data_IF_667521140481
#
_entry.id   IF_667521140481
#
_cell.length_a   1.000
_cell.length_b   1.000
_cell.length_c   1.000
_cell.angle_alpha   90.00
_cell.angle_beta   90.00
_cell.angle_gamma   90.00
#
_symmetry.space_group_name_H-M   'P 1'
#
loop_
_entity.id
_entity.type
_entity.pdbx_description
1 polymer ?
#
# COMPACT_ATOMS: atom_id res chain seq x y z
N UNK A 1 21.30 -69.50 13.17
CA UNK A 1 20.53 -67.72 13.02
C UNK A 1 20.81 -67.15 14.32
N UNK A 2 21.78 -66.20 14.47
CA UNK A 2 22.35 -65.08 15.45
C UNK A 2 23.09 -63.63 14.38
N UNK A 3 21.93 -62.92 14.61
CA UNK A 3 21.99 -61.67 14.28
C UNK A 3 23.55 -60.68 14.09
N UNK A 4 23.57 -60.54 12.82
CA UNK A 4 25.44 -59.25 12.85
C UNK A 4 25.61 -58.52 14.04
N UNK A 5 26.32 -58.13 14.62
CA UNK A 5 26.77 -57.31 15.62
C UNK A 5 26.94 -56.03 14.60
N UNK A 6 26.52 -55.00 15.26
CA UNK A 6 26.57 -53.55 14.74
C UNK A 6 27.83 -52.90 14.63
N UNK A 7 28.98 -53.48 14.35
CA UNK A 7 30.32 -52.90 14.14
C UNK A 7 29.81 -51.10 13.51
N UNK A 8 28.82 -50.75 13.36
CA UNK A 8 28.42 -49.05 12.77
C UNK A 8 28.66 -48.03 13.57
N UNK A 9 28.66 -47.86 15.03
CA UNK A 9 28.72 -47.38 15.81
C UNK A 9 29.74 -47.09 16.75
N UNK A 10 31.43 -47.87 16.14
CA UNK A 10 32.64 -47.90 17.16
C UNK A 10 33.38 -46.13 16.46
N UNK A 11 32.75 -45.64 16.95
CA UNK A 11 33.63 -44.45 16.85
C UNK A 11 34.55 -43.81 18.06
N UNK A 12 36.10 -44.38 18.02
CA UNK A 12 36.78 -43.98 18.68
C UNK A 12 36.92 -42.41 18.51
N UNK A 13 36.55 -41.39 19.73
CA UNK A 13 36.63 -40.52 20.24
C UNK A 13 37.99 -40.88 20.85
N UNK A 14 38.76 -39.94 20.37
CA UNK A 14 40.44 -39.88 21.07
C UNK A 14 39.65 -38.69 22.12
N UNK A 15 40.62 -38.80 23.07
CA UNK A 15 40.06 -37.72 24.57
C UNK A 15 41.17 -36.63 24.21
N UNK A 16 42.22 -36.36 23.82
CA UNK A 16 43.21 -35.43 23.58
C UNK A 16 42.14 -34.25 22.31
N UNK A 17 41.58 -34.69 21.02
CA UNK A 17 40.98 -33.53 20.21
C UNK A 17 39.81 -32.87 21.19
N UNK A 18 39.24 -32.99 22.18
CA UNK A 18 38.32 -32.63 22.31
C UNK A 18 38.77 -31.20 23.85
N UNK A 19 40.13 -31.45 23.96
CA UNK A 19 40.67 -30.41 25.10
C UNK A 19 41.04 -28.67 23.90
N UNK A 20 41.42 -29.51 22.91
CA UNK A 20 42.06 -28.00 21.96
C UNK A 20 40.99 -27.54 21.21
N UNK A 21 39.80 -27.72 21.11
CA UNK A 21 38.07 -27.57 20.64
C UNK A 21 37.39 -26.69 21.96
N UNK A 22 37.66 -26.98 22.98
CA UNK A 22 36.73 -26.21 23.85
C UNK A 22 37.73 -25.14 24.67
N UNK A 23 38.70 -24.57 23.80
CA UNK A 23 39.96 -23.38 24.27
C UNK A 23 39.46 -22.23 23.26
N UNK A 24 38.13 -22.39 22.12
CA UNK A 24 37.87 -21.42 21.08
C UNK A 24 36.42 -21.78 21.10
N UNK A 25 35.60 -21.84 21.99
CA UNK A 25 34.03 -21.44 22.40
C UNK A 25 34.25 -19.88 22.36
N UNK A 26 34.24 -19.33 21.42
CA UNK A 26 33.93 -18.03 21.59
C UNK A 26 32.51 -17.67 21.84
N UNK A 27 31.79 -17.59 22.39
CA UNK A 27 30.39 -17.39 23.42
C UNK A 27 29.72 -17.15 22.05
N UNK A 28 28.88 -17.93 21.51
CA UNK A 28 27.65 -18.06 20.41
C UNK A 28 27.19 -16.87 21.11
N UNK A 29 27.49 -15.33 20.83
CA UNK A 29 26.28 -13.92 20.52
C UNK A 29 25.33 -14.43 19.84
N UNK A 30 23.93 -14.73 20.49
CA UNK A 30 22.69 -14.73 20.20
C UNK A 30 22.05 -14.27 19.41
N UNK A 31 22.21 -13.91 17.79
CA UNK A 31 22.23 -13.29 16.49
C UNK A 31 20.67 -12.36 17.38
N UNK A 32 19.87 -12.47 17.72
CA UNK A 32 18.62 -12.45 18.29
C UNK A 32 18.57 -11.96 19.74
N UNK A 33 19.72 -11.86 20.47
CA UNK A 33 19.82 -11.69 21.87
C UNK A 33 19.64 -10.15 21.89
N UNK A 34 18.38 -9.01 21.80
CA UNK A 34 18.37 -7.56 22.53
C UNK A 34 18.30 -8.19 24.06
N UNK A 35 19.09 -6.98 24.43
CA UNK A 35 19.00 -7.21 26.42
C UNK A 35 17.59 -6.13 26.48
N UNK A 36 17.04 -6.70 27.69
CA UNK A 36 16.06 -6.31 27.66
C UNK A 36 15.78 -4.67 27.77
N UNK A 37 17.30 -4.05 28.67
CA UNK A 37 17.21 -2.86 28.80
C UNK A 37 17.44 -2.26 27.07
N UNK A 38 17.84 -2.93 26.25
CA UNK A 38 17.50 -2.25 24.69
C UNK A 38 16.64 -2.41 23.93
N UNK A 39 15.43 -3.57 24.41
CA UNK A 39 13.76 -3.48 24.40
C UNK A 39 13.19 -2.35 25.47
N UNK A 40 13.76 -1.93 25.94
CA UNK A 40 12.94 -1.18 26.30
C UNK A 40 13.35 0.20 26.12
N UNK A 41 14.26 0.47 25.89
CA UNK A 41 14.94 1.44 25.17
C UNK A 41 14.13 2.00 23.98
N UNK A 42 14.22 1.33 23.06
CA UNK A 42 13.27 0.78 21.59
C UNK A 42 12.08 1.39 21.87
N UNK A 43 11.35 0.47 22.49
CA UNK A 43 10.12 0.54 22.97
C UNK A 43 9.56 2.26 23.53
N UNK A 44 10.87 2.70 24.36
CA UNK A 44 10.28 4.17 24.68
C UNK A 44 10.59 4.84 23.57
N UNK A 45 11.78 4.54 22.77
CA UNK A 45 11.86 5.51 21.64
C UNK A 45 10.54 5.55 20.55
N UNK A 46 9.83 4.20 20.38
CA UNK A 46 9.47 3.66 19.52
C UNK A 46 7.71 4.97 19.40
N UNK A 47 7.82 5.88 18.36
CA UNK A 47 6.55 6.62 18.42
C UNK A 47 6.39 5.79 17.10
N UNK A 48 4.95 5.34 17.17
CA UNK A 48 3.87 4.86 15.71
C UNK A 48 3.59 5.88 15.08
N UNK A 49 3.83 5.66 13.79
CA UNK A 49 3.81 6.54 12.43
C UNK A 49 2.30 6.82 12.07
N UNK A 50 1.71 7.47 12.87
CA UNK A 50 0.51 7.90 12.64
C UNK A 50 0.01 9.09 11.22
N UNK A 51 -0.33 8.15 9.93
CA UNK A 51 -0.81 8.67 8.97
C UNK A 51 -1.55 9.76 9.10
N UNK A 52 -1.90 10.75 9.33
CA UNK A 52 -3.29 11.59 9.50
C UNK A 52 -4.30 12.13 8.15
N UNK A 53 -3.50 12.06 7.35
CA UNK A 53 -4.54 12.23 6.23
C UNK A 53 -4.22 13.51 5.51
N UNK A 54 -2.94 13.81 5.08
CA UNK A 54 -3.00 14.98 4.51
C UNK A 54 -2.04 15.03 2.89
N UNK A 55 -2.19 13.90 2.20
CA UNK A 55 -2.16 13.29 1.25
C UNK A 55 -2.44 14.61 -0.35
N UNK A 56 -3.57 14.60 0.11
CA UNK A 56 -4.16 15.68 -0.82
C UNK A 56 -3.87 17.12 -0.79
N UNK A 57 -3.66 17.67 0.40
CA UNK A 57 -2.45 18.81 0.93
C UNK A 57 -1.27 18.82 0.16
N UNK A 58 -0.42 17.50 0.27
CA UNK A 58 0.95 17.27 0.09
C UNK A 58 1.14 17.28 -1.24
N UNK A 59 0.13 16.54 -2.10
CA UNK A 59 0.41 16.18 -3.32
C UNK A 59 -0.03 18.25 -4.08
N UNK A 60 -1.05 19.26 -3.28
CA UNK A 60 -0.92 20.27 -4.01
C UNK A 60 0.47 21.20 -3.62
N UNK A 61 1.10 20.65 -2.85
CA UNK A 61 2.03 21.61 -2.46
C UNK A 61 2.93 20.58 -3.38
N UNK A 62 3.80 19.66 -3.87
CA UNK A 62 4.15 18.80 -4.99
C UNK A 62 4.25 19.31 -5.85
N UNK A 63 3.13 19.53 -6.18
CA UNK A 63 2.76 19.87 -7.74
C UNK A 63 1.72 20.98 -7.64
N UNK A 64 2.60 22.29 -7.66
CA UNK A 64 1.26 23.62 -7.46
C UNK A 64 0.46 23.87 -8.79
N UNK A 65 0.72 22.92 -9.74
CA UNK A 65 -0.17 23.14 -10.90
C UNK A 65 -1.57 23.02 -11.21
N UNK A 66 -1.72 21.82 -9.79
CA UNK A 66 -2.81 20.85 -9.87
C UNK A 66 -3.97 21.54 -8.93
N UNK A 67 -3.57 22.98 -8.09
CA UNK A 67 -4.67 24.03 -7.30
C UNK A 67 -5.63 24.41 -7.92
N UNK A 68 -6.84 24.68 -7.40
CA UNK A 68 -7.84 24.46 -7.86
C UNK A 68 -8.01 26.37 -8.52
N UNK A 69 -7.34 27.11 -7.99
CA UNK A 69 -7.50 28.43 -8.56
C UNK A 69 -6.33 28.98 -9.70
N UNK A 70 -5.41 27.90 -9.92
CA UNK A 70 -4.91 28.13 -10.98
C UNK A 70 -5.18 28.53 -12.49
N UNK A 71 -6.31 28.46 -12.43
CA UNK A 71 -7.47 28.21 -14.01
C UNK A 71 -7.51 29.97 -14.51
N UNK A 72 -7.69 30.72 -14.16
CA UNK A 72 -8.01 32.07 -14.23
C UNK A 72 -6.56 33.19 -14.69
N UNK A 73 -5.83 32.68 -14.65
CA UNK A 73 -4.58 33.80 -15.54
C UNK A 73 -3.59 33.18 -16.74
N UNK A 74 -3.35 33.72 -18.14
CA UNK A 74 -2.69 33.33 -19.11
C UNK A 74 -2.20 31.94 -19.57
N UNK A 75 -2.71 31.22 -19.89
CA UNK A 75 -2.87 30.19 -20.57
C UNK A 75 -2.71 30.47 -22.35
N UNK A 76 -1.76 31.32 -22.65
CA UNK A 76 -1.81 32.30 -24.23
C UNK A 76 -1.25 31.03 -24.57
N UNK A 77 -2.00 30.51 -25.81
CA UNK A 77 -1.95 29.30 -26.82
C UNK A 77 -1.16 29.22 -27.27
N UNK A 78 0.26 28.38 -26.56
CA UNK A 78 1.43 28.29 -27.84
C UNK A 78 1.97 26.79 -26.55
N UNK A 79 1.79 25.86 -27.37
CA UNK A 79 2.33 24.45 -26.74
C UNK A 79 2.99 24.76 -25.41
N UNK A 80 1.88 24.28 -24.25
CA UNK A 80 2.08 24.12 -22.80
C UNK A 80 2.78 22.74 -22.70
N UNK A 81 3.68 22.46 -23.21
CA UNK A 81 4.26 21.44 -21.94
C UNK A 81 3.47 20.14 -21.33
N UNK A 82 2.91 19.23 -21.54
CA UNK A 82 2.19 18.95 -20.22
C UNK A 82 3.10 18.32 -19.44
N UNK A 83 2.90 18.80 -17.68
CA UNK A 83 3.83 18.21 -17.15
C UNK A 83 3.89 16.97 -16.53
N UNK A 84 5.19 16.72 -16.96
CA UNK A 84 5.18 14.73 -16.79
C UNK A 84 5.14 14.80 -14.97
N UNK A 85 4.51 13.99 -14.68
CA UNK A 85 4.45 14.03 -13.15
C UNK A 85 5.47 12.67 -12.72
N UNK A 86 6.29 13.05 -11.80
CA UNK A 86 7.31 12.13 -11.43
C UNK A 86 7.09 10.88 -10.81
N UNK A 87 7.11 9.97 -10.55
CA UNK A 87 7.24 8.54 -9.96
C UNK A 87 6.57 8.83 -8.17
N UNK A 88 7.12 9.62 -7.44
CA UNK A 88 6.78 10.52 -6.93
C UNK A 88 5.43 10.22 -6.39
N UNK A 89 5.24 11.34 -7.25
CA UNK A 89 3.98 12.35 -7.07
C UNK A 89 2.80 11.30 -8.22
N UNK A 90 3.44 10.59 -8.55
CA UNK A 90 2.30 10.11 -8.65
C UNK A 90 1.69 8.47 -7.99
N UNK A 91 2.73 8.58 -7.37
CA UNK A 91 2.38 7.63 -5.81
C UNK A 91 1.43 8.76 -5.08
N UNK A 92 1.81 9.74 -5.01
CA UNK A 92 1.19 10.79 -4.21
C UNK A 92 -0.66 11.33 -4.31
N UNK A 93 -0.35 11.08 -5.62
CA UNK A 93 -1.56 11.07 -6.56
C UNK A 93 -2.73 10.22 -6.07
N UNK A 94 -2.19 8.88 -6.31
CA UNK A 94 -2.78 7.61 -5.68
C UNK A 94 -3.13 7.57 -4.16
N UNK A 95 -2.09 8.07 -3.64
CA UNK A 95 -2.87 8.16 -2.58
C UNK A 95 -3.89 9.22 -2.11
N UNK A 96 -3.47 10.16 -2.32
CA UNK A 96 -4.62 11.38 -2.68
C UNK A 96 -5.67 11.24 -2.57
N UNK A 97 -6.17 10.27 -3.55
CA UNK A 97 -7.22 10.01 -4.68
C UNK A 97 -7.86 9.07 -3.49
N UNK A 98 -7.03 7.85 -2.77
CA UNK A 98 -7.54 6.73 -1.86
C UNK A 98 -8.04 7.39 -1.02
N UNK A 99 -7.23 8.28 -0.12
CA UNK A 99 -7.70 9.18 1.20
C UNK A 99 -8.82 10.07 0.75
N UNK A 100 -9.18 10.83 -0.26
CA UNK A 100 -10.50 11.30 -0.51
C UNK A 100 -11.62 10.15 -0.79
N UNK A 101 -11.31 8.97 -1.12
CA UNK A 101 -12.28 8.15 -1.75
C UNK A 101 -12.73 7.56 -0.08
N UNK A 102 -12.12 7.41 0.53
CA UNK A 102 -12.20 6.82 1.79
C UNK A 102 -13.35 7.64 3.13
N UNK A 103 -13.05 9.24 2.79
CA UNK A 103 -14.04 10.56 3.15
C UNK A 103 -14.96 10.59 2.69
N UNK A 104 -15.47 10.02 1.25
CA UNK A 104 -16.51 10.27 0.81
C UNK A 104 -16.54 11.42 -0.02
N UNK A 105 -15.43 12.06 -0.51
CA UNK A 105 -15.08 13.62 -1.09
C UNK A 105 -15.38 13.10 -2.65
N UNK A 106 -15.95 12.13 -3.17
CA UNK A 106 -16.17 12.06 -4.70
C UNK A 106 -16.36 13.11 -5.58
N UNK A 107 -16.79 14.25 -5.45
CA UNK A 107 -16.70 15.08 -6.40
C UNK A 107 -15.01 16.01 -6.55
N UNK A 108 -14.24 15.95 -5.43
CA UNK A 108 -12.91 16.38 -5.28
C UNK A 108 -11.87 15.41 -6.00
N UNK A 109 -12.59 14.00 -5.92
CA UNK A 109 -11.56 13.30 -6.58
C UNK A 109 -11.91 12.97 -8.30
N UNK A 110 -12.97 13.52 -8.59
CA UNK A 110 -13.26 13.87 -9.92
C UNK A 110 -12.55 15.51 -10.56
N UNK A 111 -13.05 16.35 -10.31
CA UNK A 111 -11.56 17.71 -10.33
C UNK A 111 -10.89 17.42 -9.98
N UNK A 112 -10.18 16.28 -9.56
CA UNK A 112 -8.38 15.96 -9.33
C UNK A 112 -8.26 15.67 -10.51
N UNK A 113 -9.06 15.03 -10.56
CA UNK A 113 -8.70 13.72 -11.86
C UNK A 113 -8.75 14.63 -13.66
N UNK A 114 -9.86 15.33 -13.79
CA UNK A 114 -9.68 16.41 -14.52
C UNK A 114 -8.67 16.60 -14.77
N UNK A 115 -8.41 18.09 -13.53
CA UNK A 115 -7.27 18.62 -13.68
C UNK A 115 -5.71 17.88 -13.89
N UNK A 116 -6.03 16.67 -13.41
CA UNK A 116 -4.18 15.68 -13.60
C UNK A 116 -4.15 15.87 -15.14
N UNK A 117 -5.67 15.64 -16.31
CA UNK A 117 -5.40 15.11 -17.34
C UNK A 117 -5.30 16.43 -18.63
N UNK A 118 -6.29 17.52 -17.81
CA UNK A 118 -5.71 18.65 -18.17
C UNK A 118 -4.06 19.38 -18.17
N UNK A 119 -3.81 18.97 -17.32
CA UNK A 119 -2.18 19.55 -17.03
C UNK A 119 -1.03 18.98 -16.88
N UNK A 120 -1.49 17.43 -16.72
CA UNK A 120 -0.05 16.80 -16.69
C UNK A 120 0.12 15.55 -17.84
N UNK A 121 1.19 15.36 -17.95
CA UNK A 121 1.69 13.88 -18.98
C UNK A 121 1.04 12.85 -18.35
N UNK A 122 -0.01 12.20 -18.49
CA UNK A 122 -0.47 10.81 -18.14
C UNK A 122 0.00 9.81 -18.90
N UNK A 123 1.05 8.53 -18.66
CA UNK A 123 0.64 7.12 -19.16
C UNK A 123 -0.22 6.72 -19.30
N UNK A 124 -0.87 5.39 -19.96
CA UNK A 124 -1.63 5.18 -20.31
C UNK A 124 -2.30 4.29 -19.39
N UNK A 125 -1.61 3.93 -18.50
CA UNK A 125 -1.94 3.22 -16.98
C UNK A 125 -2.18 4.48 -15.89
N UNK A 126 -1.87 5.39 -15.89
CA UNK A 126 -1.99 6.58 -15.15
C UNK A 126 -3.71 7.07 -15.55
N UNK A 127 -3.67 7.65 -16.73
CA UNK A 127 -4.83 7.55 -17.75
C UNK A 127 -5.85 6.89 -17.14
N UNK A 128 -5.92 5.38 -17.40
CA UNK A 128 -7.12 4.46 -17.24
C UNK A 128 -7.51 4.36 -15.90
N UNK A 129 -6.77 4.74 -14.89
CA UNK A 129 -6.70 4.45 -13.70
C UNK A 129 -7.79 5.61 -12.84
N UNK A 130 -7.44 7.00 -13.30
CA UNK A 130 -8.15 8.17 -13.28
C UNK A 130 -9.34 7.92 -14.02
N UNK A 131 -9.55 7.46 -14.96
CA UNK A 131 -10.78 7.31 -15.79
C UNK A 131 -11.92 5.85 -14.52
N UNK A 132 -11.16 4.96 -14.49
CA UNK A 132 -11.72 3.90 -13.54
C UNK A 132 -12.28 4.56 -12.06
N UNK A 133 -11.66 5.26 -11.36
CA UNK A 133 -11.95 6.36 -10.13
C UNK A 133 -12.38 7.28 -10.36
N UNK A 134 -13.31 8.31 -11.74
CA UNK A 134 -13.75 9.42 -12.35
C UNK A 134 -15.18 8.37 -12.07
N UNK A 135 -15.29 6.96 -13.08
CA UNK A 135 -16.78 6.37 -13.13
C UNK A 135 -17.33 5.92 -12.01
N UNK A 136 -16.32 5.34 -11.07
CA UNK A 136 -16.46 4.91 -9.98
C UNK A 136 -17.24 6.17 -8.82
N UNK A 137 -16.52 6.92 -9.22
CA UNK A 137 -17.08 8.26 -8.07
C UNK A 137 -18.61 9.07 -8.62
N UNK A 138 -18.70 9.07 -9.94
CA UNK A 138 -20.12 9.38 -10.54
C UNK A 138 -20.68 8.27 -10.45
N UNK A 139 -21.02 6.66 -10.10
CA UNK A 139 -21.49 5.97 -9.61
C UNK A 139 -22.14 6.05 -8.17
N UNK A 140 -20.84 6.55 -7.79
CA UNK A 140 -21.72 6.87 -6.26
C UNK A 140 -22.27 7.91 -5.45
N UNK A 141 -22.09 9.38 -6.48
CA UNK A 141 -22.81 10.55 -6.86
C UNK A 141 -24.12 10.37 -7.20
N UNK A 142 -24.26 9.59 -7.97
CA UNK A 142 -25.31 9.19 -8.44
C UNK A 142 -26.71 8.72 -7.22
N UNK A 143 -27.98 9.55 -7.14
CA UNK A 143 -29.12 8.81 -6.30
C UNK A 143 -29.05 7.31 -6.32
N UNK A 144 -29.00 6.88 -5.59
CA UNK A 144 -29.50 5.36 -5.52
C UNK A 144 -30.80 5.41 -6.22
N UNK A 145 -30.95 5.23 -7.20
CA UNK A 145 -32.30 4.44 -7.58
C UNK A 145 -32.57 2.98 -7.30
N UNK A 146 -32.86 2.79 -6.38
CA UNK A 146 -33.39 1.22 -5.53
C UNK A 146 -34.12 1.18 -5.79
N UNK A 147 -34.33 0.13 -7.54
CA UNK A 147 -35.48 -0.68 -7.33
C UNK A 147 -34.58 -2.02 -7.22
N UNK A 148 -35.42 -2.15 -5.50
CA UNK A 148 -34.74 -4.02 -5.01
C UNK A 148 -36.10 -4.43 -5.64
N UNK A 149 -36.05 -5.33 -6.50
CA UNK A 149 -37.31 -6.22 -7.31
C UNK A 149 -36.89 -7.56 -6.27
N UNK A 150 -37.59 -7.11 -5.20
CA UNK A 150 -37.80 -8.23 -4.53
C UNK A 150 -38.79 -9.35 -5.42
N UNK A 151 -37.67 -10.07 -5.50
CA UNK A 151 -37.95 -11.11 -6.61
C UNK A 151 -39.35 -12.06 -5.74
N UNK A 152 -40.71 -11.78 -5.85
CA UNK A 152 -42.28 -12.40 -5.33
C UNK A 152 -41.62 -13.70 -5.86
N UNK A 153 -41.94 -14.65 -4.70
CA UNK A 153 -41.62 -16.23 -4.61
C UNK A 153 -42.70 -16.63 -4.89
N UNK A 154 -42.77 -17.30 -6.37
CA UNK A 154 -44.17 -17.38 -6.71
C UNK A 154 -45.33 -18.82 -5.89
N UNK A 155 -46.15 -18.01 -5.71
CA UNK A 155 -47.48 -18.54 -5.67
C UNK A 155 -47.63 -19.10 -6.65
N UNK A 156 -47.54 -20.63 -6.59
CA UNK A 156 -48.61 -21.20 -7.74
C UNK A 156 -48.81 -22.83 -6.82
N UNK A 157 -50.13 -22.13 -6.75
CA UNK A 157 -51.27 -23.56 -6.24
C UNK A 157 -50.78 -24.26 -7.28
N UNK A 158 -51.53 -26.06 -6.33
CA UNK A 158 -52.35 -26.99 -6.56
C UNK A 158 -52.12 -28.29 -5.87
N UNK A 159 -53.05 -28.49 -5.34
CA UNK A 159 -54.00 -29.96 -5.41
C UNK A 159 -55.13 -30.09 -4.29
N UNK A 160 -56.05 -29.98 -5.41
CA UNK A 160 -57.56 -31.27 -4.10
C UNK A 160 -56.88 -32.20 -3.81
#
# INVERSE_FOLDING_TARGET
>A
MAEPVNELLAIEVDADDYAETAAHDTPAVSRTFQSEADFQAQKDAYSARIDLGDNYQRLLEAVPFLKPDSSSTDRDTSEASLIRLGKKDGQLLAYAVGELYYDKRFRDIIQLSERVRLVCETDDKTAESLRRWTRRCEERLQPSNGNTTVTSIGEHARRP
#
